data_IF_918586603498
#
_entry.id   IF_918586603498
#
_cell.length_a   1.000
_cell.length_b   1.000
_cell.length_c   1.000
_cell.angle_alpha   90.00
_cell.angle_beta   90.00
_cell.angle_gamma   90.00
#
_symmetry.space_group_name_H-M   'P 1'
#
loop_
_entity.id
_entity.type
_entity.pdbx_description
1 polymer ?
#
# COMPACT_ATOMS: atom_id res chain seq x y z
N UNK A 1 52.75 -8.24 -1.86
CA UNK A 1 51.42 -7.21 -2.22
C UNK A 1 50.25 -7.50 -3.16
N UNK A 2 50.25 -9.50 -3.30
CA UNK A 2 49.22 -10.09 -4.46
C UNK A 2 48.48 -10.86 -4.07
N UNK A 3 48.49 -10.96 -2.83
CA UNK A 3 47.65 -12.29 -2.26
C UNK A 3 46.46 -12.00 -1.63
N UNK A 4 46.16 -10.62 -0.87
CA UNK A 4 44.94 -10.24 -0.15
C UNK A 4 44.23 -10.07 -1.23
N UNK A 5 44.24 -9.93 -2.32
CA UNK A 5 43.52 -9.47 -3.79
C UNK A 5 42.26 -10.77 -3.99
N UNK A 6 43.20 -11.96 -3.99
CA UNK A 6 42.88 -13.06 -4.82
C UNK A 6 41.58 -13.70 -3.92
N UNK A 7 41.48 -13.49 -2.53
CA UNK A 7 40.81 -14.04 -1.17
C UNK A 7 39.70 -12.89 -1.37
N UNK A 8 39.90 -11.79 -1.23
CA UNK A 8 38.84 -10.92 -1.31
C UNK A 8 37.50 -11.23 -3.03
N UNK A 9 38.04 -11.26 -4.09
CA UNK A 9 37.78 -11.61 -5.71
C UNK A 9 36.70 -12.72 -4.78
N UNK A 10 37.46 -14.03 -4.41
CA UNK A 10 36.47 -14.96 -4.22
C UNK A 10 35.18 -14.78 -3.43
N UNK A 11 35.90 -14.02 -2.09
CA UNK A 11 34.71 -14.05 -1.51
C UNK A 11 33.36 -13.22 -1.99
N UNK A 12 33.75 -11.77 -2.60
CA UNK A 12 33.09 -10.69 -3.11
C UNK A 12 32.23 -11.84 -4.00
N UNK A 13 32.64 -12.65 -5.16
CA UNK A 13 31.80 -13.48 -6.33
C UNK A 13 31.04 -14.74 -5.68
N UNK A 14 31.12 -15.04 -4.15
CA UNK A 14 30.63 -16.13 -3.77
C UNK A 14 29.40 -15.33 -3.05
N UNK A 15 29.52 -13.89 -2.50
CA UNK A 15 28.63 -13.01 -1.91
C UNK A 15 27.30 -12.40 -3.05
N UNK A 16 27.93 -12.66 -4.52
CA UNK A 16 27.15 -11.70 -5.57
C UNK A 16 26.34 -13.23 -6.26
N UNK A 17 27.16 -14.43 -6.46
CA UNK A 17 26.22 -15.09 -6.58
C UNK A 17 24.86 -15.68 -5.84
N UNK A 18 25.30 -15.69 -4.47
CA UNK A 18 24.60 -16.37 -3.24
C UNK A 18 22.87 -14.92 -2.95
N UNK A 19 23.54 -13.87 -3.62
CA UNK A 19 22.50 -12.65 -3.47
C UNK A 19 21.44 -12.48 -5.07
N UNK A 20 22.14 -12.91 -6.16
CA UNK A 20 21.49 -13.53 -7.27
C UNK A 20 20.41 -14.64 -7.39
N UNK A 21 20.63 -16.21 -6.39
CA UNK A 21 20.14 -17.26 -6.01
C UNK A 21 18.73 -16.58 -5.54
N UNK A 22 18.96 -16.11 -4.07
CA UNK A 22 18.39 -15.26 -3.11
C UNK A 22 17.14 -14.24 -4.38
N UNK A 23 17.33 -13.66 -4.72
CA UNK A 23 16.74 -12.58 -5.69
C UNK A 23 15.61 -13.18 -7.15
N UNK A 24 16.08 -14.70 -7.66
CA UNK A 24 15.49 -15.41 -7.96
C UNK A 24 14.25 -16.25 -7.62
N UNK A 25 14.58 -16.93 -6.31
CA UNK A 25 14.07 -17.14 -5.21
C UNK A 25 12.64 -16.44 -4.98
N UNK A 26 13.14 -15.08 -4.28
CA UNK A 26 12.22 -13.84 -4.05
C UNK A 26 11.02 -13.80 -5.12
N UNK A 27 11.49 -13.69 -6.57
CA UNK A 27 10.95 -12.81 -7.40
C UNK A 27 9.73 -14.18 -8.12
N UNK A 28 9.99 -15.77 -7.85
CA UNK A 28 9.33 -16.76 -8.01
C UNK A 28 8.45 -17.05 -6.86
N UNK A 29 8.59 -16.55 -5.89
CA UNK A 29 7.54 -16.74 -4.80
C UNK A 29 6.52 -15.45 -4.97
N UNK A 30 6.81 -14.33 -5.26
CA UNK A 30 6.25 -12.86 -6.03
C UNK A 30 5.36 -13.34 -7.04
N UNK A 31 6.10 -14.03 -7.95
CA UNK A 31 5.15 -14.30 -9.23
C UNK A 31 4.00 -15.28 -8.71
N UNK A 32 3.93 -16.43 -7.78
CA UNK A 32 3.37 -17.36 -7.17
C UNK A 32 1.69 -16.80 -6.49
N UNK A 33 2.29 -15.32 -5.46
CA UNK A 33 1.55 -14.80 -5.12
C UNK A 33 0.54 -14.20 -6.08
N UNK A 34 1.35 -13.80 -7.00
CA UNK A 34 0.12 -12.73 -7.69
C UNK A 34 -0.48 -13.99 -8.80
N UNK A 35 -0.08 -15.04 -9.25
CA UNK A 35 -0.57 -15.84 -10.11
C UNK A 35 -1.91 -16.22 -9.10
N UNK A 36 -2.01 -16.43 -7.37
CA UNK A 36 -2.89 -16.64 -7.31
C UNK A 36 -3.88 -15.58 -6.70
N UNK A 37 -3.47 -14.20 -6.83
CA UNK A 37 -4.35 -13.12 -6.70
C UNK A 37 -4.79 -13.01 -8.07
N UNK A 38 -4.48 -13.36 -9.17
CA UNK A 38 -5.18 -13.35 -10.44
C UNK A 38 -6.25 -14.40 -11.05
N UNK A 39 -6.09 -16.07 -10.32
CA UNK A 39 -6.54 -16.79 -10.69
C UNK A 39 -7.71 -17.31 -9.65
N UNK A 40 -7.71 -16.80 -8.20
CA UNK A 40 -8.49 -16.64 -7.31
C UNK A 40 -9.10 -15.29 -6.84
N UNK A 41 -9.45 -14.80 -7.58
CA UNK A 41 -10.14 -12.69 -7.43
C UNK A 41 -10.93 -13.23 -5.99
N UNK A 42 -12.11 -14.11 -6.23
CA UNK A 42 -13.21 -14.17 -5.25
C UNK A 42 -13.08 -14.68 -4.29
N UNK A 43 -11.86 -15.29 -3.80
CA UNK A 43 -11.31 -15.63 -2.47
C UNK A 43 -10.68 -15.18 -1.39
N UNK A 44 -12.02 -14.19 -0.43
CA UNK A 44 -11.26 -13.68 0.50
C UNK A 44 -10.27 -14.06 1.43
N UNK A 45 -10.69 -15.50 1.54
CA UNK A 45 -9.33 -15.94 2.70
C UNK A 45 -7.78 -16.62 1.89
N UNK A 46 -7.95 -16.59 0.75
CA UNK A 46 -6.66 -16.62 0.05
C UNK A 46 -6.43 -14.90 -0.47
N UNK A 47 -7.03 -14.50 -0.48
CA UNK A 47 -6.54 -13.06 -0.78
C UNK A 47 -6.07 -12.39 0.43
N UNK A 48 -6.50 -12.47 1.63
CA UNK A 48 -5.81 -12.42 3.28
C UNK A 48 -4.54 -13.03 3.39
N UNK A 49 -4.61 -14.17 3.46
CA UNK A 49 -3.56 -14.40 3.24
C UNK A 49 -2.13 -14.61 2.19
N UNK A 50 -2.49 -14.41 1.02
CA UNK A 50 -1.50 -13.77 0.24
C UNK A 50 -0.87 -12.14 0.32
N UNK A 51 -1.69 -11.50 1.19
CA UNK A 51 -1.51 -10.56 1.73
C UNK A 51 -0.52 -10.33 2.68
N UNK A 52 -1.20 -11.58 3.72
CA UNK A 52 0.14 -11.93 4.84
C UNK A 52 1.61 -12.48 4.35
N UNK A 53 1.18 -12.35 3.26
CA UNK A 53 2.59 -13.34 2.70
C UNK A 53 3.71 -12.10 1.52
N UNK A 54 3.05 -11.13 1.56
CA UNK A 54 3.78 -10.18 0.84
C UNK A 54 3.92 -9.47 1.67
N UNK A 55 3.74 -9.22 2.75
CA UNK A 55 4.17 -8.40 3.92
C UNK A 55 6.35 -8.51 4.44
N UNK A 56 6.46 -9.18 4.45
CA UNK A 56 7.90 -9.80 4.81
C UNK A 56 8.46 -8.86 3.48
N UNK A 57 8.09 -9.29 2.20
CA UNK A 57 8.58 -8.52 0.81
C UNK A 57 8.77 -6.72 1.21
N UNK A 58 7.66 -6.69 1.37
CA UNK A 58 7.38 -4.89 1.36
C UNK A 58 8.46 -4.28 2.52
N UNK A 59 8.71 -5.11 3.62
CA UNK A 59 9.47 -4.64 4.75
C UNK A 59 11.05 -4.56 4.22
N UNK A 60 11.16 -5.25 3.05
CA UNK A 60 13.01 -5.25 2.38
C UNK A 60 13.00 -4.18 1.24
N UNK A 61 13.70 -3.12 1.27
CA UNK A 61 13.71 -2.01 0.58
C UNK A 61 14.40 -2.61 -0.61
N UNK A 62 15.15 -3.28 -1.08
CA UNK A 62 15.87 -3.81 -2.05
C UNK A 62 14.66 -4.55 -2.85
N UNK A 63 13.91 -4.92 -2.76
CA UNK A 63 12.35 -5.34 -3.11
C UNK A 63 11.93 -4.56 -3.73
N UNK A 64 11.59 -3.23 -3.41
CA UNK A 64 10.40 -2.23 -3.98
C UNK A 64 10.67 -1.80 -5.39
N UNK A 65 11.60 -2.10 -6.41
CA UNK A 65 11.85 -1.83 -7.75
C UNK A 65 10.78 -3.18 -8.26
N UNK A 66 11.19 -4.40 -7.98
CA UNK A 66 10.28 -5.59 -8.15
C UNK A 66 8.87 -5.52 -7.80
N UNK A 67 8.27 -5.14 -6.69
CA UNK A 67 7.22 -4.95 -6.19
C UNK A 67 6.13 -3.80 -6.74
N UNK A 68 7.15 -2.85 -7.39
CA UNK A 68 6.49 -1.74 -8.53
C UNK A 68 6.01 -2.44 -9.92
N UNK A 69 7.34 -3.17 -9.99
CA UNK A 69 7.10 -3.66 -11.59
C UNK A 69 5.87 -4.42 -11.34
N UNK A 70 5.39 -5.66 -10.32
CA UNK A 70 4.19 -6.83 -10.72
C UNK A 70 2.91 -5.86 -10.29
N UNK A 71 2.85 -4.34 -10.67
CA UNK A 71 1.45 -3.60 -10.53
C UNK A 71 0.75 -4.33 -9.23
N UNK A 72 1.60 -4.45 -7.95
CA UNK A 72 0.95 -4.83 -6.69
C UNK A 72 -0.69 -3.93 -6.57
N UNK A 73 0.25 -2.70 -6.57
CA UNK A 73 -0.79 -1.70 -5.86
C UNK A 73 -2.36 -2.35 -6.48
N UNK A 74 -2.68 -2.29 -7.94
CA UNK A 74 -3.85 -2.97 -8.50
C UNK A 74 -4.65 -3.88 -7.99
N UNK A 75 -3.44 -4.75 -7.64
CA UNK A 75 -4.32 -6.36 -7.41
C UNK A 75 -4.93 -6.14 -5.83
N UNK A 76 -3.93 -5.34 -5.35
CA UNK A 76 -4.84 -5.15 -3.85
C UNK A 76 -6.00 -3.39 -3.74
N UNK A 77 -5.43 -2.68 -4.28
CA UNK A 77 -6.80 -2.02 -5.10
C UNK A 77 -8.13 -2.78 -5.36
N UNK A 78 -8.19 -3.64 -6.65
CA UNK A 78 -9.09 -4.22 -6.61
C UNK A 78 -9.89 -5.82 -5.49
N UNK A 79 -8.77 -6.24 -5.05
CA UNK A 79 -9.53 -6.99 -3.73
C UNK A 79 -9.83 -6.27 -2.29
N UNK A 80 -9.61 -5.20 -2.46
CA UNK A 80 -10.28 -4.05 -1.53
C UNK A 80 -11.78 -3.68 -1.89
N UNK A 81 -11.94 -3.39 -3.21
CA UNK A 81 -13.24 -3.20 -3.91
C UNK A 81 -13.49 -4.33 -4.12
N UNK A 82 -13.32 -5.94 -4.18
CA UNK A 82 -14.00 -6.57 -4.35
C UNK A 82 -14.59 -7.63 -2.65
N UNK A 83 -13.69 -7.11 -1.51
CA UNK A 83 -14.07 -7.95 -0.63
C UNK A 83 -14.02 -6.74 0.32
N UNK A 84 -14.97 -5.43 -0.11
CA UNK A 84 -15.13 -4.91 1.20
C UNK A 84 -16.04 -4.91 2.11
N UNK A 85 -16.61 -6.02 2.55
CA UNK A 85 -17.37 -7.01 3.69
C UNK A 85 -16.51 -7.61 4.22
N UNK A 86 -15.27 -7.92 3.78
CA UNK A 86 -14.60 -9.10 5.04
C UNK A 86 -13.67 -8.30 5.31
N UNK A 87 -13.79 -7.90 6.88
CA UNK A 87 -12.93 -7.22 7.35
C UNK A 87 -11.11 -8.02 7.66
N UNK A 88 -11.11 -8.74 7.95
CA UNK A 88 -9.50 -9.74 7.94
C UNK A 88 -9.24 -9.23 6.25
N UNK A 89 -9.36 -9.42 5.26
CA UNK A 89 -9.17 -9.79 4.06
C UNK A 89 -8.96 -7.10 3.55
N UNK A 90 -9.76 -6.68 4.30
CA UNK A 90 -9.41 -5.18 3.94
C UNK A 90 -8.38 -4.70 4.76
N UNK A 91 -8.21 -5.42 6.38
CA UNK A 91 -6.92 -5.16 6.99
C UNK A 91 -5.54 -5.66 6.53
N UNK A 92 -5.50 -6.46 5.77
CA UNK A 92 -4.51 -7.21 5.19
C UNK A 92 -3.92 -6.19 4.13
N UNK A 93 -5.35 -6.07 2.82
CA UNK A 93 -4.34 -4.90 2.38
C UNK A 93 -4.38 -3.52 2.24
N UNK A 94 -5.05 -3.18 3.63
CA UNK A 94 -4.70 -1.80 3.81
C UNK A 94 -3.38 -1.82 4.69
N UNK A 95 -2.70 -2.55 5.36
CA UNK A 95 -1.43 -3.05 5.79
C UNK A 95 -0.17 -3.06 5.00
N UNK A 96 -0.32 -3.98 3.54
CA UNK A 96 0.35 -4.15 2.59
C UNK A 96 0.58 -2.70 1.56
N UNK A 97 -0.97 -2.16 1.01
CA UNK A 97 -0.40 -0.72 0.57
C UNK A 97 0.20 0.57 1.65
N UNK A 98 -0.05 0.12 2.87
CA UNK A 98 0.39 1.51 3.71
C UNK A 98 2.30 1.33 3.47
N UNK A 99 2.47 -0.08 4.22
CA UNK A 99 3.63 -0.20 3.80
C UNK A 99 4.43 -0.35 2.34
N UNK A 100 3.52 -0.30 0.87
CA UNK A 100 4.22 0.20 -0.26
C UNK A 100 4.43 1.45 -0.40
N UNK A 101 3.49 2.11 0.22
CA UNK A 101 3.37 3.39 0.18
C UNK A 101 4.22 4.28 0.69
N UNK A 102 5.15 4.16 1.73
CA UNK A 102 5.81 4.46 2.65
C UNK A 102 7.25 4.15 1.61
N UNK A 103 7.38 3.18 1.07
CA UNK A 103 8.63 2.85 0.44
C UNK A 103 9.04 3.89 -0.97
N UNK A 104 7.45 4.38 -1.54
CA UNK A 104 7.44 4.16 -3.11
C UNK A 104 6.22 5.76 -3.66
N UNK A 105 6.36 6.66 -3.53
CA UNK A 105 5.43 7.38 -4.51
C UNK A 105 4.73 7.36 -5.45
N UNK A 106 5.30 6.31 -6.56
CA UNK A 106 4.96 5.36 -7.92
C UNK A 106 3.81 4.71 -7.71
N UNK A 107 4.12 4.21 -6.05
CA UNK A 107 2.78 3.25 -5.47
C UNK A 107 1.67 4.22 -4.87
N UNK A 108 1.83 4.94 -4.50
CA UNK A 108 0.89 5.84 -4.26
C UNK A 108 0.24 6.70 -5.57
N UNK A 109 1.14 7.28 -6.12
CA UNK A 109 0.15 7.66 -7.80
C UNK A 109 -0.55 6.80 -8.97
N UNK A 110 -0.18 5.32 -8.39
CA UNK A 110 -0.60 4.13 -9.08
C UNK A 110 -1.87 3.59 -8.27
N UNK A 111 -2.28 3.84 -7.11
CA UNK A 111 -3.07 3.79 -5.97
C UNK A 111 -4.46 4.91 -6.54
N UNK A 112 -3.79 6.36 -6.32
CA UNK A 112 -5.16 6.99 -6.72
C UNK A 112 -5.58 6.96 -8.68
N UNK A 113 -4.73 6.59 -9.44
CA UNK A 113 -4.98 6.88 -10.38
C UNK A 113 -5.03 5.53 -11.15
N UNK A 114 -5.31 4.03 -10.41
CA UNK A 114 -5.61 2.89 -10.61
C UNK A 114 -7.10 2.61 -11.53
N UNK A 115 -6.55 1.20 -12.39
CA UNK A 115 -7.62 0.98 -13.23
C UNK A 115 -7.99 -0.38 -12.85
N UNK A 116 -9.39 -0.67 -13.14
CA UNK A 116 -9.59 -2.41 -13.14
C UNK A 116 -9.47 -3.40 -14.75
N UNK A 117 -9.46 -4.16 -15.18
CA UNK A 117 -9.53 -5.03 -16.23
C UNK A 117 -9.92 -4.37 -16.88
N UNK A 118 -10.86 -3.97 -17.17
CA UNK A 118 -11.82 -3.30 -18.26
C UNK A 118 -11.00 -2.07 -18.72
N UNK A 119 -10.08 -1.39 -18.09
CA UNK A 119 -9.53 0.07 -18.09
C UNK A 119 -10.42 0.98 -17.18
N UNK A 120 -11.38 1.07 -16.87
CA UNK A 120 -11.63 1.93 -15.99
C UNK A 120 -11.20 2.73 -14.90
N UNK A 121 -11.37 3.68 -14.60
CA UNK A 121 -10.92 3.62 -13.30
C UNK A 121 -11.20 3.61 -12.17
N UNK A 122 -10.66 3.05 -11.31
CA UNK A 122 -10.64 2.49 -9.67
C UNK A 122 -10.67 3.71 -9.22
N UNK A 123 -12.02 3.96 -8.44
CA UNK A 123 -11.86 5.18 -7.59
C UNK A 123 -11.87 4.45 -6.46
N UNK A 124 -10.36 4.91 -6.22
CA UNK A 124 -9.64 4.26 -4.86
C UNK A 124 -10.17 5.21 -3.60
N UNK A 125 -10.44 6.16 -3.30
CA UNK A 125 -11.24 6.88 -2.27
C UNK A 125 -12.43 6.66 -2.38
N UNK A 126 -13.59 6.37 -3.26
CA UNK A 126 -15.14 5.84 -3.32
C UNK A 126 -14.84 4.23 -2.79
N UNK A 127 -13.94 3.37 -2.89
CA UNK A 127 -13.51 2.33 -2.15
C UNK A 127 -13.11 2.59 -0.84
N UNK A 128 -12.22 3.61 -0.62
CA UNK A 128 -11.96 3.98 1.68
C UNK A 128 -13.06 4.58 2.20
N UNK A 129 -14.36 5.36 0.82
CA UNK A 129 -15.65 5.42 1.89
C UNK A 129 -16.45 4.58 2.19
N UNK A 130 -16.58 3.75 1.15
CA UNK A 130 -17.52 2.90 1.14
C UNK A 130 -17.22 1.37 2.53
N UNK A 131 -15.62 1.12 2.32
CA UNK A 131 -15.45 0.81 3.32
C UNK A 131 -15.66 1.11 4.80
N UNK A 132 -14.79 2.65 4.54
CA UNK A 132 -15.10 3.15 6.34
C UNK A 132 -16.90 3.18 6.66
N UNK A 133 -17.80 3.71 5.56
CA UNK A 133 -19.32 3.97 5.87
C UNK A 133 -19.37 2.46 6.40
N UNK A 134 -18.93 1.42 5.52
CA UNK A 134 -19.56 -0.20 6.50
C UNK A 134 -18.66 -0.86 7.82
N UNK A 135 -17.76 0.15 8.61
CA UNK A 135 -16.96 -0.24 9.25
C UNK A 135 -16.59 0.95 10.12
N UNK A 136 -17.49 1.62 9.85
CA UNK A 136 -17.28 3.01 11.13
C UNK A 136 -17.42 2.86 12.48
N UNK A 137 -17.46 1.71 13.13
CA UNK A 137 -17.71 1.28 14.53
C UNK A 137 -16.81 1.15 15.00
N UNK A 138 -15.46 0.39 13.97
CA UNK A 138 -14.24 -0.48 14.00
C UNK A 138 -13.10 0.23 13.76
N UNK A 139 -12.64 0.70 14.71
CA UNK A 139 -11.73 2.02 15.12
C UNK A 139 -10.19 1.37 14.35
N UNK A 140 -10.10 -0.50 14.60
CA UNK A 140 -8.90 -0.63 13.49
C UNK A 140 -9.14 -0.61 12.23
N UNK A 141 -9.94 -0.59 11.50
CA UNK A 141 -10.46 0.13 10.06
C UNK A 141 -9.86 1.50 9.88
N UNK A 142 -10.67 2.12 10.96
CA UNK A 142 -10.24 3.50 10.34
C UNK A 142 -8.77 4.07 10.75
N UNK A 143 -8.03 3.71 11.85
CA UNK A 143 -6.72 3.16 12.00
C UNK A 143 -6.16 2.62 10.33
N UNK A 144 -6.18 1.59 9.83
CA UNK A 144 -5.95 1.24 8.55
C UNK A 144 -6.38 1.68 7.80
N UNK A 145 -7.03 2.76 7.54
CA UNK A 145 -7.28 4.19 6.26
C UNK A 145 -6.69 4.83 6.36
N UNK A 146 -6.83 5.53 7.89
CA UNK A 146 -5.34 6.76 8.45
C UNK A 146 -4.06 6.84 7.95
N UNK A 147 -3.69 4.97 8.55
CA UNK A 147 -2.23 5.02 7.86
C UNK A 147 -1.78 5.11 6.46
N UNK A 148 -2.81 4.25 5.76
CA UNK A 148 -2.72 4.81 4.52
C UNK A 148 -2.41 6.00 3.84
N UNK A 149 -3.43 6.91 3.95
CA UNK A 149 -3.82 8.33 3.97
C UNK A 149 -2.33 9.75 4.33
N UNK A 150 -2.09 8.61 5.61
CA UNK A 150 -1.04 9.32 6.30
C UNK A 150 0.14 9.29 5.61
N UNK A 151 0.57 8.11 4.73
CA UNK A 151 1.78 7.38 3.99
C UNK A 151 1.80 8.34 2.86
N UNK A 152 0.88 8.17 1.96
CA UNK A 152 0.13 9.24 1.31
C UNK A 152 0.53 10.89 1.73
N UNK A 153 -0.02 11.82 2.25
CA UNK A 153 0.31 12.53 2.90
C UNK A 153 1.53 12.88 2.96
N UNK A 154 2.40 11.85 2.77
CA UNK A 154 4.18 12.31 2.83
C UNK A 154 4.69 12.70 1.48
N UNK A 155 4.04 12.81 0.63
CA UNK A 155 4.09 12.90 -1.21
C UNK A 155 3.34 14.17 -1.20
N UNK A 156 3.70 15.56 -1.78
CA UNK A 156 3.56 16.31 -2.07
C UNK A 156 2.49 16.56 -3.96
N UNK A 157 2.91 15.80 -4.49
CA UNK A 157 2.21 15.58 -6.07
C UNK A 157 0.97 14.14 -5.06
N UNK A 158 1.66 13.49 -4.79
CA UNK A 158 0.47 12.64 -4.12
C UNK A 158 -0.86 13.50 -3.26
N UNK A 159 -0.89 14.52 -2.46
CA UNK A 159 -1.40 15.39 -2.00
C UNK A 159 -1.80 16.54 -2.93
N UNK A 160 -1.54 16.79 -3.86
CA UNK A 160 -2.19 17.20 -5.51
C UNK A 160 -2.90 16.82 -6.31
N UNK A 161 -2.98 15.33 -6.34
CA UNK A 161 -3.50 14.44 -6.56
C UNK A 161 -4.80 13.69 -5.76
N UNK A 162 -4.72 13.72 -4.76
CA UNK A 162 -5.63 13.39 -3.42
C UNK A 162 -6.57 15.10 -3.36
N UNK A 163 -6.34 16.27 -3.89
CA UNK A 163 -6.69 17.47 -4.18
C UNK A 163 -7.62 17.28 -5.22
N UNK A 164 -7.23 16.67 -6.43
CA UNK A 164 -7.58 16.83 -7.89
C UNK A 164 -8.89 15.72 -7.82
N UNK A 165 -8.72 14.65 -7.01
CA UNK A 165 -9.74 13.77 -7.32
C UNK A 165 -10.54 13.64 -5.81
N UNK A 166 -10.62 15.27 -5.70
CA UNK A 166 -12.03 15.80 -4.14
C UNK A 166 -11.89 14.64 -3.47
N UNK A 167 -10.23 14.26 -2.91
CA UNK A 167 -10.45 13.67 -1.57
C UNK A 167 -10.74 14.46 -0.62
N UNK A 168 -11.92 14.61 -0.40
CA UNK A 168 -12.58 15.74 0.35
C UNK A 168 -12.17 15.47 1.92
N UNK A 169 -12.12 16.53 2.57
CA UNK A 169 -11.66 16.71 3.69
C UNK A 169 -12.61 15.77 4.88
N UNK A 170 -13.95 15.53 4.13
CA UNK A 170 -15.17 14.85 4.54
C UNK A 170 -15.02 13.32 5.00
N UNK A 171 -14.31 12.44 4.66
CA UNK A 171 -13.77 11.42 5.06
C UNK A 171 -12.95 11.33 6.24
N UNK A 172 -12.70 12.33 6.07
CA UNK A 172 -11.33 12.43 7.70
C UNK A 172 -11.91 13.52 8.20
N UNK A 173 -12.94 13.99 8.41
CA UNK A 173 -14.00 14.71 9.02
C UNK A 173 -14.94 13.56 9.69
N UNK A 174 -15.37 12.66 8.74
CA UNK A 174 -16.39 11.74 9.08
C UNK A 174 -15.37 10.50 10.26
N UNK A 175 -14.20 10.09 9.64
CA UNK A 175 -13.62 8.88 10.53
C UNK A 175 -13.30 10.07 12.26
N UNK A 176 -12.97 11.27 11.97
CA UNK A 176 -12.77 12.10 13.48
C UNK A 176 -14.27 12.15 14.25
N UNK A 177 -14.92 12.52 13.43
CA UNK A 177 -16.31 12.31 14.13
C UNK A 177 -16.88 11.09 14.61
N UNK A 178 -17.08 9.69 14.14
CA UNK A 178 -17.59 8.67 14.51
C UNK A 178 -16.01 8.15 15.67
N UNK A 179 -15.34 8.26 15.47
CA UNK A 179 -14.05 8.04 16.89
C UNK A 179 -13.08 9.35 17.41
N UNK A 180 -13.79 10.35 17.90
CA UNK A 180 -13.45 12.16 18.26
C UNK A 180 -13.04 11.55 19.89
N UNK A 181 -13.35 10.46 20.63
CA UNK A 181 -12.82 9.77 21.67
C UNK A 181 -11.39 9.26 21.60
N UNK A 182 -10.86 9.14 20.11
CA UNK A 182 -9.66 8.13 20.00
C UNK A 182 -9.05 9.20 19.57
N UNK A 183 -7.98 9.57 20.54
CA UNK A 183 -6.70 11.24 20.06
C UNK A 183 -5.46 10.45 19.44
N UNK A 184 -5.37 9.57 18.76
CA UNK A 184 -4.99 9.15 18.18
C UNK A 184 -5.63 9.15 16.36
N UNK A 185 -6.38 8.54 16.50
CA UNK A 185 -7.17 9.14 15.36
C UNK A 185 -7.45 10.09 15.00
N UNK A 186 -7.54 10.71 16.09
CA UNK A 186 -7.95 12.55 15.44
C UNK A 186 -7.18 13.12 15.30
N UNK A 187 -6.06 12.85 16.04
CA UNK A 187 -4.83 13.52 15.57
C UNK A 187 -4.57 13.30 14.36
N UNK A 188 -4.23 12.45 13.70
CA UNK A 188 -4.01 11.76 12.46
C UNK A 188 -4.85 12.43 11.56
N UNK A 189 -6.04 12.46 11.47
CA UNK A 189 -6.89 13.07 10.85
C UNK A 189 -6.82 14.63 10.66
N UNK A 190 -6.25 15.16 11.98
CA UNK A 190 -5.69 16.35 12.02
C UNK A 190 -4.81 17.10 11.06
N UNK A 191 -3.58 15.94 11.31
CA UNK A 191 -2.34 15.98 10.76
C UNK A 191 -2.77 16.22 9.26
N UNK A 192 -3.55 15.25 9.02
CA UNK A 192 -3.55 15.01 7.10
C UNK A 192 -3.97 15.94 6.49
N UNK A 193 -5.26 16.72 7.02
CA UNK A 193 -5.91 18.09 6.97
C UNK A 193 -5.41 19.06 7.13
N UNK A 194 -3.94 18.76 7.78
CA UNK A 194 -3.08 20.55 8.00
C UNK A 194 -2.13 20.42 6.97
N UNK A 195 -1.82 19.40 6.25
CA UNK A 195 -1.63 19.06 4.88
C UNK A 195 -1.84 19.63 3.61
N UNK A 196 -3.20 19.00 3.65
CA UNK A 196 -3.73 19.26 2.19
C UNK A 196 -4.23 20.55 1.95
N UNK A 197 -4.50 21.19 3.41
CA UNK A 197 -4.73 22.78 3.77
C UNK A 197 -3.52 23.65 3.64
N UNK A 198 -2.43 23.53 3.79
CA UNK A 198 -1.23 24.16 3.63
C UNK A 198 -1.22 24.01 1.96
N UNK A 199 -0.87 22.82 1.52
CA UNK A 199 -0.98 22.43 0.07
C UNK A 199 -2.08 23.16 -0.61
N UNK A 200 -3.27 22.93 -0.40
CA UNK A 200 -4.31 24.15 -1.18
C UNK A 200 -3.77 25.95 -1.25
N UNK A 201 -3.25 26.19 0.07
CA UNK A 201 -2.83 27.55 0.12
C UNK A 201 -1.48 28.03 -0.99
N UNK A 202 -0.73 27.07 -1.10
CA UNK A 202 0.57 27.47 -2.18
C UNK A 202 0.05 27.62 -3.17
N UNK A 203 -1.05 26.33 -3.84
CA UNK A 203 -1.35 26.59 -5.11
C UNK A 203 -1.73 27.80 -5.71
#
# INVERSE_FOLDING_TARGET
MRFIESHNAHFFVNTEILSNELRDHQSKILSTLLNILQNHPDNSDLFTKVCFAFLPFVFEKSTVDYLVQFNLVRYFTIGLQQHNDNRPAIKAALAVLSELFKLDERCVMRFLCSRSNDGTLLDSMEILNKIFDRFKNYVDIARGILTLLKSMSSYDDAIDEMISTKIDESLLYEIKRFHSENDDVTQTCEHIMTRIRQRKSNS
#
